data_IF_804789879763
#
_entry.id   IF_804789879763
#
_cell.length_a   1.000
_cell.length_b   1.000
_cell.length_c   1.000
_cell.angle_alpha   90.00
_cell.angle_beta   90.00
_cell.angle_gamma   90.00
#
_symmetry.space_group_name_H-M   'P 1'
#
loop_
_entity.id
_entity.type
_entity.pdbx_description
1 polymer ?
#
# COMPACT_ATOMS: atom_id res chain seq x y z
N UNK A 1 24.32 33.58 10.61
CA UNK A 1 23.50 33.11 9.90
C UNK A 1 24.43 31.96 10.32
N UNK A 2 23.34 30.67 10.97
CA UNK A 2 24.00 29.61 11.46
C UNK A 2 24.23 28.37 10.75
N UNK A 3 25.53 27.61 10.67
CA UNK A 3 25.74 26.76 10.21
C UNK A 3 24.47 25.42 9.82
N UNK A 4 24.42 24.85 8.84
CA UNK A 4 23.64 23.77 8.29
C UNK A 4 24.20 22.56 8.80
N UNK A 5 23.22 22.52 10.61
CA UNK A 5 23.22 20.63 10.39
C UNK A 5 22.57 19.96 10.16
N UNK A 6 22.75 18.60 9.38
CA UNK A 6 22.09 17.86 9.19
C UNK A 6 21.83 17.13 10.22
N UNK A 7 20.52 16.95 9.98
CA UNK A 7 19.96 16.39 11.32
C UNK A 7 19.09 15.18 11.00
N UNK A 8 18.51 14.15 11.74
CA UNK A 8 18.47 13.13 11.14
C UNK A 8 16.72 13.17 11.73
N UNK A 9 15.70 13.02 10.71
CA UNK A 9 14.12 13.41 11.54
C UNK A 9 13.89 11.70 10.95
N UNK A 10 13.58 10.85 12.18
CA UNK A 10 12.41 9.68 11.98
C UNK A 10 11.18 9.89 11.30
N UNK A 11 10.50 8.74 10.80
CA UNK A 11 9.57 9.33 10.30
C UNK A 11 8.71 7.71 10.29
N UNK A 12 7.79 7.70 10.71
CA UNK A 12 6.83 6.46 10.57
C UNK A 12 6.70 5.76 8.95
N UNK A 13 6.46 4.48 9.37
CA UNK A 13 6.04 3.78 7.77
C UNK A 13 5.48 2.70 8.33
N UNK A 14 4.30 1.74 7.41
CA UNK A 14 4.04 0.72 7.71
C UNK A 14 2.14 0.49 7.11
N UNK A 15 1.70 0.00 7.96
CA UNK A 15 0.02 -0.27 8.10
C UNK A 15 -0.47 1.06 9.33
N UNK A 16 -1.47 2.39 8.58
CA UNK A 16 -2.17 2.98 9.54
C UNK A 16 -3.55 3.01 9.06
N UNK A 17 -4.00 2.97 10.19
CA UNK A 17 -5.96 3.24 9.71
C UNK A 17 -6.90 4.28 10.77
N UNK A 18 -6.98 5.07 10.22
CA UNK A 18 -7.63 6.28 11.06
C UNK A 18 -9.15 6.33 10.37
N UNK A 19 -10.27 6.17 10.98
CA UNK A 19 -11.45 5.96 10.78
C UNK A 19 -12.50 6.74 12.30
N UNK A 20 -13.35 7.41 11.49
CA UNK A 20 -14.46 8.27 12.07
C UNK A 20 -15.91 6.91 12.24
N UNK A 21 -16.55 6.22 12.58
CA UNK A 21 -17.81 5.73 12.51
C UNK A 21 -18.77 6.79 13.63
N UNK A 22 -20.52 6.91 12.75
CA UNK A 22 -21.29 7.27 13.03
C UNK A 22 -22.32 6.38 12.81
N UNK A 23 -23.12 6.05 14.28
CA UNK A 23 -24.26 4.78 13.77
C UNK A 23 -25.49 5.96 12.87
N UNK A 24 -26.43 5.49 12.34
CA UNK A 24 -27.26 5.73 11.37
C UNK A 24 -28.54 4.81 11.36
N UNK A 25 -29.90 5.27 11.55
CA UNK A 25 -31.02 5.08 11.50
C UNK A 25 -31.22 3.24 10.53
N UNK A 26 -31.84 2.59 11.29
CA UNK A 26 -31.79 1.08 10.35
C UNK A 26 -30.40 0.15 10.65
N UNK A 27 -29.75 0.39 11.20
CA UNK A 27 -28.34 -0.21 11.52
C UNK A 27 -27.28 -0.04 10.24
N UNK A 28 -26.90 1.07 9.96
CA UNK A 28 -26.21 1.76 9.04
C UNK A 28 -25.27 2.42 9.67
N UNK A 29 -23.77 2.07 9.09
CA UNK A 29 -22.99 2.88 9.69
C UNK A 29 -22.47 3.94 8.57
N UNK A 30 -22.61 5.45 8.62
CA UNK A 30 -21.45 6.38 8.03
C UNK A 30 -20.37 6.30 8.60
N UNK A 31 -19.44 6.17 7.39
CA UNK A 31 -17.94 5.74 8.05
C UNK A 31 -16.52 6.76 7.10
N UNK A 32 -16.05 7.71 8.19
CA UNK A 32 -14.90 8.37 7.03
C UNK A 32 -13.43 7.37 7.76
N UNK A 33 -13.10 6.81 6.50
CA UNK A 33 -11.99 6.38 6.49
C UNK A 33 -10.57 6.45 5.84
N UNK A 34 -9.49 6.26 6.47
CA UNK A 34 -8.44 6.98 5.76
C UNK A 34 -6.97 6.08 6.39
N UNK A 35 -7.48 5.03 5.03
CA UNK A 35 -5.94 3.77 5.15
C UNK A 35 -4.85 4.52 5.04
N UNK A 36 -3.48 4.15 5.33
CA UNK A 36 -2.32 4.17 4.57
C UNK A 36 -1.34 3.39 4.97
N UNK A 37 -0.96 2.77 3.90
CA UNK A 37 0.00 1.53 3.55
C UNK A 37 1.32 2.22 2.93
N UNK A 38 2.27 2.36 3.42
CA UNK A 38 3.77 2.76 3.10
C UNK A 38 5.04 1.93 3.69
N UNK A 39 5.98 1.58 2.77
CA UNK A 39 6.68 0.74 2.55
C UNK A 39 7.85 1.38 2.03
N UNK A 40 9.10 0.89 2.40
CA UNK A 40 10.49 1.65 2.35
C UNK A 40 11.10 1.01 0.90
N UNK A 41 11.35 2.07 0.11
CA UNK A 41 12.17 1.50 -0.76
C UNK A 41 13.55 1.05 -0.89
N UNK A 42 14.42 0.74 -1.10
CA UNK A 42 15.62 0.63 -1.60
C UNK A 42 15.98 0.72 -2.59
N UNK A 43 15.22 0.88 -3.62
CA UNK A 43 15.94 0.73 -5.19
C UNK A 43 15.98 2.50 -5.96
N UNK A 44 15.04 3.41 -4.47
CA UNK A 44 15.23 4.55 -4.98
C UNK A 44 15.91 5.22 -3.91
N UNK A 45 16.85 5.17 -3.61
CA UNK A 45 17.88 6.20 -3.05
C UNK A 45 18.50 6.98 -3.14
N UNK A 46 17.86 8.29 -2.50
CA UNK A 46 19.00 9.59 -2.48
C UNK A 46 20.30 9.94 -1.53
N UNK A 47 21.28 10.14 -2.42
CA UNK A 47 22.24 10.44 -1.62
C UNK A 47 22.26 11.86 -1.49
N UNK A 48 22.53 11.84 -0.25
CA UNK A 48 22.46 13.43 0.00
C UNK A 48 23.97 13.20 1.38
N UNK A 49 25.18 14.40 0.60
CA UNK A 49 26.63 14.77 1.61
C UNK A 49 27.08 12.98 2.05
N UNK A 50 27.05 11.66 1.12
CA UNK A 50 27.47 10.53 1.21
C UNK A 50 26.08 9.70 2.11
N UNK A 51 25.04 10.01 2.60
CA UNK A 51 24.60 9.07 3.42
C UNK A 51 23.09 8.86 2.19
N UNK A 52 22.67 7.56 2.56
CA UNK A 52 21.83 7.18 1.10
C UNK A 52 20.26 7.12 2.41
N UNK A 53 19.75 7.65 1.96
CA UNK A 53 18.41 8.40 2.22
C UNK A 53 17.17 7.49 1.61
N UNK A 54 16.64 6.05 1.92
CA UNK A 54 15.79 5.50 1.97
C UNK A 54 14.20 6.61 1.24
N UNK A 55 13.76 6.19 0.28
CA UNK A 55 12.16 6.95 0.01
C UNK A 55 11.09 5.94 0.30
N UNK A 56 10.22 6.50 0.50
CA UNK A 56 9.18 5.67 0.68
C UNK A 56 7.93 5.15 -0.30
N UNK A 57 7.05 4.41 -0.54
CA UNK A 57 5.95 4.18 -0.92
C UNK A 57 4.94 4.35 -0.91
N UNK A 58 3.63 5.06 -0.76
CA UNK A 58 2.84 5.30 0.31
C UNK A 58 1.76 5.27 -0.59
N UNK A 59 0.84 4.42 -0.05
CA UNK A 59 -0.82 3.95 -0.68
C UNK A 59 -1.75 4.51 0.06
N UNK A 60 -2.63 5.31 0.22
CA UNK A 60 -3.83 5.70 0.78
C UNK A 60 -4.67 5.90 0.07
N UNK A 61 -5.64 6.22 0.38
CA UNK A 61 -7.44 6.55 0.59
C UNK A 61 -8.06 7.51 1.52
N UNK A 62 -9.12 8.56 0.88
CA UNK A 62 -9.93 9.35 2.39
C UNK A 62 -11.06 8.99 1.43
N UNK A 63 -11.69 8.55 2.49
CA UNK A 63 -13.40 8.35 1.83
C UNK A 63 -14.41 8.13 3.26
N UNK A 64 -15.64 8.64 2.13
CA UNK A 64 -16.32 8.62 3.33
C UNK A 64 -17.47 7.96 2.69
N UNK A 65 -18.30 6.87 3.03
CA UNK A 65 -19.08 5.52 2.81
C UNK A 65 -19.85 5.38 3.95
N UNK A 66 -21.76 5.13 3.10
CA UNK A 66 -22.07 4.61 4.28
C UNK A 66 -22.70 3.31 3.82
N UNK A 67 -22.56 2.40 4.80
CA UNK A 67 -22.46 0.32 4.60
C UNK A 67 -23.41 0.32 6.11
N UNK A 68 -23.92 -1.32 5.43
CA UNK A 68 -24.38 -2.31 6.69
C UNK A 68 -23.56 -2.68 7.39
N UNK A 69 -23.88 -3.10 8.91
CA UNK A 69 -22.79 -3.86 9.35
C UNK A 69 -22.68 -5.20 9.01
N UNK A 70 -21.47 -5.89 8.59
CA UNK A 70 -20.90 -7.22 8.26
C UNK A 70 -20.55 -6.64 6.46
N UNK A 71 -21.19 -5.98 6.00
CA UNK A 71 -21.01 -5.80 4.67
C UNK A 71 -19.79 -4.85 4.16
N UNK A 72 -19.33 -6.22 3.16
CA UNK A 72 -18.17 -5.49 2.88
C UNK A 72 -17.89 -4.42 1.48
N UNK A 73 -17.55 -3.04 1.35
CA UNK A 73 -17.20 -2.43 0.35
C UNK A 73 -16.05 -2.21 0.11
N UNK A 74 -15.92 -1.98 -1.15
CA UNK A 74 -14.84 -1.57 -1.96
C UNK A 74 -14.86 -0.10 -1.77
N UNK A 75 -13.45 0.67 -1.45
CA UNK A 75 -13.21 2.14 -1.27
C UNK A 75 -12.28 2.81 -1.86
N UNK A 76 -11.74 1.88 -2.11
CA UNK A 76 -10.58 2.03 -3.52
C UNK A 76 -9.99 1.13 -4.34
N UNK A 77 -9.63 1.20 -5.69
CA UNK A 77 -8.72 0.32 -6.59
C UNK A 77 -8.16 1.18 -7.44
N UNK A 78 -6.70 0.56 -7.79
CA UNK A 78 -5.88 0.78 -8.93
C UNK A 78 -5.09 -0.36 -9.35
N UNK A 79 -5.29 -0.33 -10.88
CA UNK A 79 -4.76 -1.19 -11.66
C UNK A 79 -3.49 -0.07 -12.48
N UNK A 80 -2.52 -1.15 -12.21
CA UNK A 80 -1.51 -0.44 -13.05
C UNK A 80 -0.08 -1.11 -13.76
N UNK A 81 -0.53 -1.30 -15.36
CA UNK A 81 0.47 -1.90 -15.80
C UNK A 81 1.82 -0.78 -17.16
N UNK A 82 3.09 -0.92 -16.57
CA UNK A 82 3.71 -0.51 -17.17
C UNK A 82 5.18 -1.39 -18.37
N UNK A 83 5.20 -1.18 -19.41
CA UNK A 83 5.60 -2.25 -20.08
C UNK A 83 7.45 -0.78 -20.75
N UNK A 84 8.11 -1.31 -20.68
CA UNK A 84 9.31 -1.05 -21.24
C UNK A 84 9.92 -1.96 -22.60
N UNK A 85 10.42 -1.65 -23.70
CA UNK A 85 10.91 -2.20 -24.31
C UNK A 85 11.93 -1.40 -25.32
N UNK A 86 13.12 -1.40 -24.86
CA UNK A 86 14.58 -1.36 -25.16
C UNK A 86 15.28 -2.75 -25.94
N UNK A 87 16.10 -1.55 -27.03
CA UNK A 87 16.33 -2.36 -28.50
C UNK A 87 18.11 -1.52 -28.54
N UNK A 88 18.91 -2.15 -28.73
CA UNK A 88 20.00 -2.14 -28.77
C UNK A 88 20.66 -2.30 -30.28
N UNK A 89 21.07 -2.31 -31.03
CA UNK A 89 21.19 -2.63 -32.87
C UNK A 89 22.97 -1.86 -32.84
N UNK A 90 23.62 -2.63 -33.63
CA UNK A 90 25.00 -2.33 -34.14
C UNK A 90 24.79 -1.83 -35.50
N UNK A 91 24.99 -0.21 -35.78
CA UNK A 91 24.71 0.58 -36.82
C UNK A 91 25.15 -0.63 -38.05
N UNK A 92 24.17 -0.12 -39.34
CA UNK A 92 24.74 -0.80 -40.06
C UNK A 92 24.04 -2.00 -40.45
N UNK A 93 25.27 -3.04 -39.22
CA UNK A 93 24.63 -4.31 -39.38
C UNK A 93 23.24 -4.70 -38.71
N UNK A 94 22.70 -4.09 -37.62
CA UNK A 94 21.15 -4.37 -37.13
C UNK A 94 20.31 -4.63 -38.40
N UNK A 95 20.55 -3.59 -39.55
CA UNK A 95 19.56 -3.35 -40.29
C UNK A 95 19.58 -4.31 -41.49
N UNK A 96 20.67 -5.06 -42.21
CA UNK A 96 20.53 -6.10 -43.10
C UNK A 96 19.40 -7.11 -42.70
N UNK A 97 18.55 -7.40 -43.87
CA UNK A 97 18.01 -8.43 -43.98
C UNK A 97 18.08 -9.27 -43.66
N UNK A 98 17.42 -10.99 -43.19
CA UNK A 98 17.79 -12.24 -42.96
C UNK A 98 18.72 -12.06 -41.83
N UNK A 99 19.85 -11.51 -41.93
CA UNK A 99 20.94 -11.21 -40.49
C UNK A 99 20.63 -10.30 -39.42
N UNK A 100 20.23 -9.48 -39.65
CA UNK A 100 20.17 -8.13 -38.92
C UNK A 100 19.23 -8.54 -37.39
N UNK A 101 18.68 -9.56 -37.10
CA UNK A 101 18.52 -10.24 -36.09
C UNK A 101 19.29 -10.77 -34.96
N UNK A 102 20.52 -11.09 -35.65
CA UNK A 102 22.20 -11.42 -35.09
C UNK A 102 22.36 -10.33 -34.12
N UNK A 103 22.35 -9.20 -34.72
CA UNK A 103 23.38 -8.01 -34.43
C UNK A 103 21.90 -6.82 -33.65
N UNK A 104 21.05 -7.67 -33.08
CA UNK A 104 20.15 -6.71 -32.44
C UNK A 104 20.09 -7.37 -31.18
N UNK A 105 20.17 -6.73 -30.08
CA UNK A 105 19.29 -7.27 -28.63
C UNK A 105 18.03 -6.19 -28.43
N UNK A 106 17.44 -7.15 -28.22
CA UNK A 106 15.85 -6.76 -27.49
C UNK A 106 15.85 -6.82 -25.87
N UNK A 107 15.73 -6.18 -24.92
CA UNK A 107 15.17 -6.04 -23.50
C UNK A 107 13.45 -6.17 -23.32
N UNK A 108 12.78 -7.03 -23.13
CA UNK A 108 11.79 -6.03 -22.76
C UNK A 108 11.11 -6.50 -21.22
N UNK A 109 10.31 -5.31 -20.48
CA UNK A 109 10.05 -5.45 -19.52
C UNK A 109 8.74 -5.51 -19.06
N UNK A 110 7.77 -5.62 -18.54
CA UNK A 110 6.51 -5.62 -17.93
C UNK A 110 6.30 -5.52 -16.14
N UNK A 111 6.13 -4.30 -16.04
CA UNK A 111 5.84 -4.47 -14.40
C UNK A 111 4.34 -4.31 -14.35
N UNK A 112 3.45 -5.07 -13.95
CA UNK A 112 1.68 -5.00 -13.16
C UNK A 112 2.11 -4.39 -11.63
N UNK A 113 0.89 -3.70 -11.04
CA UNK A 113 0.69 -3.25 -9.61
C UNK A 113 -1.03 -3.29 -9.51
N UNK A 114 -1.17 -4.39 -8.76
CA UNK A 114 -2.58 -3.82 -8.06
C UNK A 114 -2.40 -3.57 -6.66
N UNK A 115 -3.85 -3.00 -6.60
CA UNK A 115 -4.13 -2.31 -5.40
C UNK A 115 -5.88 -2.56 -5.03
N UNK A 116 -6.54 -3.00 -4.12
CA UNK A 116 -8.00 -2.74 -3.38
C UNK A 116 -7.89 -2.58 -2.28
N UNK A 117 -8.84 -1.32 -1.91
CA UNK A 117 -8.76 -1.41 -0.25
C UNK A 117 -10.37 -1.67 -0.34
N UNK A 118 -10.39 -2.54 0.97
CA UNK A 118 -11.63 -3.36 1.42
C UNK A 118 -11.91 -2.51 2.39
N UNK A 119 -13.29 -2.59 2.95
CA UNK A 119 -14.07 -2.52 4.37
C UNK A 119 -15.06 -3.44 4.69
N UNK A 120 -14.91 -3.79 6.06
CA UNK A 120 -16.14 -4.59 6.39
C UNK A 120 -16.31 -4.52 8.03
N UNK A 121 -17.25 -2.89 8.49
CA UNK A 121 -17.44 -2.66 9.90
C UNK A 121 -18.32 -3.65 10.12
N UNK A 122 -18.48 -3.73 11.80
CA UNK A 122 -19.65 -4.36 12.74
C UNK A 122 -20.13 -3.33 13.84
N UNK A 123 -21.24 -3.25 13.85
CA UNK A 123 -21.48 -3.04 15.07
C UNK A 123 -22.02 -4.01 16.10
N UNK A 124 -21.11 -3.68 16.98
CA UNK A 124 -21.31 -4.73 18.04
C UNK A 124 -22.16 -4.32 19.27
N UNK A 125 -22.66 -5.08 20.36
CA UNK A 125 -23.42 -5.03 21.48
C UNK A 125 -22.09 -5.21 22.69
N UNK A 126 -22.53 -4.06 23.72
CA UNK A 126 -21.53 -4.65 25.30
C UNK A 126 -22.56 -5.98 25.15
N UNK A 127 -21.18 -6.60 26.05
CA UNK A 127 -21.27 -7.67 26.79
C UNK A 127 -22.05 -7.60 28.25
N UNK A 128 -22.76 -8.17 28.81
CA UNK A 128 -23.10 -8.00 30.11
C UNK A 128 -22.43 -9.05 30.88
N UNK A 129 -21.56 -8.17 32.35
CA UNK A 129 -20.20 -8.46 32.91
C UNK A 129 -20.23 -9.46 33.74
N UNK A 130 -21.16 -10.71 33.56
CA UNK A 130 -21.57 -11.77 33.93
C UNK A 130 -21.39 -13.10 33.25
N UNK A 131 -20.93 -12.95 31.64
CA UNK A 131 -20.35 -14.02 30.97
C UNK A 131 -19.40 -13.46 29.82
N UNK A 132 -18.20 -13.06 30.52
CA UNK A 132 -16.90 -12.83 29.76
C UNK A 132 -15.65 -14.21 30.19
N UNK A 133 -15.87 -15.29 29.50
CA UNK A 133 -14.80 -16.21 29.14
C UNK A 133 -13.85 -15.42 29.02
N UNK A 134 -13.01 -16.02 30.82
CA UNK A 134 -11.93 -15.35 30.42
C UNK A 134 -10.48 -16.83 29.81
N UNK A 135 -9.19 -16.33 29.62
CA UNK A 135 -8.57 -17.20 29.45
C UNK A 135 -8.32 -18.20 30.40
N UNK A 136 -8.59 -17.89 31.40
CA UNK A 136 -8.15 -18.76 32.83
C UNK A 136 -8.95 -20.05 32.85
N UNK A 137 -10.54 -19.30 32.50
CA UNK A 137 -11.56 -20.27 33.11
C UNK A 137 -11.45 -21.89 32.42
N UNK A 138 -10.32 -21.84 31.60
CA UNK A 138 -9.93 -23.14 30.73
C UNK A 138 -9.02 -24.28 31.40
N UNK A 139 -8.70 -23.17 32.16
CA UNK A 139 -7.16 -24.23 33.17
C UNK A 139 -7.75 -24.25 34.48
N UNK A 140 -8.96 -24.21 35.21
CA UNK A 140 -9.81 -24.67 36.63
C UNK A 140 -10.28 -26.25 35.59
N UNK A 141 -10.54 -26.87 34.85
CA UNK A 141 -11.66 -27.82 34.23
C UNK A 141 -10.25 -28.97 34.13
N UNK A 142 -9.30 -28.84 34.92
CA UNK A 142 -8.10 -30.17 34.45
C UNK A 142 -7.54 -30.60 35.82
#
# INVERSE_FOLDING_TARGET
VNREVVGIEYKPYGVSLLFSPTLLPNGRIALQVRPEVSSLMSTSTLDVNGYQVPSFRVRRADTRVEVGSGQTFAIAGLFQRESSQDMDKVPMLGDMPILGNLFRSKRFQRNETELVILITPYLVEPVKARVVATPLDKQRAA
#
